data_IF_442539750016
#
_entry.id   IF_442539750016
#
_cell.length_a   1.000
_cell.length_b   1.000
_cell.length_c   1.000
_cell.angle_alpha   90.00
_cell.angle_beta   90.00
_cell.angle_gamma   90.00
#
_symmetry.space_group_name_H-M   'P 1'
#
loop_
_entity.id
_entity.type
_entity.pdbx_description
1 polymer ?
#
# COMPACT_ATOMS: atom_id res chain seq x y z
N UNK A 1 -20.93 4.47 -13.47
CA UNK A 1 -20.58 3.52 -13.18
C UNK A 1 -19.43 3.74 -12.72
N UNK A 2 -18.35 3.48 -11.65
CA UNK A 2 -16.83 3.31 -11.63
C UNK A 2 -16.26 2.19 -12.32
N UNK A 3 -15.55 2.96 -13.40
CA UNK A 3 -15.13 2.05 -14.60
C UNK A 3 -13.85 0.87 -13.42
N UNK A 4 -13.34 0.09 -14.75
CA UNK A 4 -12.88 -1.29 -14.51
C UNK A 4 -11.74 -1.10 -13.62
N UNK A 5 -12.16 -2.29 -12.42
CA UNK A 5 -11.03 -2.29 -10.90
C UNK A 5 -10.12 -3.47 -11.65
N UNK A 6 -8.99 -3.01 -11.08
CA UNK A 6 -8.58 -4.17 -11.15
C UNK A 6 -8.87 -5.55 -10.01
N UNK A 7 -8.46 -6.91 -9.78
CA UNK A 7 -9.19 -7.56 -9.38
C UNK A 7 -8.45 -8.06 -8.41
N UNK A 8 -7.22 -7.91 -8.05
CA UNK A 8 -5.24 -8.51 -7.90
C UNK A 8 -5.25 -7.41 -6.59
N UNK A 9 -5.20 -8.22 -5.59
CA UNK A 9 -4.93 -7.94 -3.94
C UNK A 9 -3.14 -7.72 -4.29
N UNK A 10 -2.61 -7.25 -3.59
CA UNK A 10 -1.31 -6.93 -3.40
C UNK A 10 -1.64 -7.28 -1.53
N UNK A 11 -0.44 -7.57 -1.25
CA UNK A 11 -1.05 -8.29 0.31
C UNK A 11 0.84 -7.66 0.79
N UNK A 12 1.44 -6.99 1.94
CA UNK A 12 2.04 -6.70 2.67
C UNK A 12 2.96 -8.33 2.96
N UNK A 13 3.90 -8.40 3.26
CA UNK A 13 4.62 -9.58 3.67
C UNK A 13 4.27 -10.56 4.85
N UNK A 14 3.90 -9.10 5.68
CA UNK A 14 3.05 -10.06 7.04
C UNK A 14 2.07 -10.66 7.09
N UNK A 15 1.06 -9.85 6.53
CA UNK A 15 -0.51 -10.31 5.85
C UNK A 15 -0.30 -11.53 5.27
N UNK A 16 0.59 -11.58 3.98
CA UNK A 16 0.60 -12.60 2.85
C UNK A 16 0.86 -13.54 4.05
N UNK A 17 1.46 -13.99 4.62
CA UNK A 17 2.28 -14.99 5.60
C UNK A 17 1.19 -15.63 6.19
N UNK A 18 0.29 -14.90 7.40
CA UNK A 18 -0.86 -15.38 7.77
C UNK A 18 -2.20 -15.82 7.09
N UNK A 19 -1.92 -15.66 5.38
CA UNK A 19 -3.36 -15.43 4.75
C UNK A 19 -2.85 -16.88 3.72
N UNK A 20 -1.18 -16.89 4.09
CA UNK A 20 -1.36 -18.68 3.22
C UNK A 20 -1.17 -19.78 4.00
N UNK A 21 -0.62 -19.47 5.55
CA UNK A 21 -1.19 -20.35 6.42
C UNK A 21 -2.38 -20.77 7.03
N UNK A 22 -3.57 -19.79 6.69
CA UNK A 22 -4.91 -20.15 6.82
C UNK A 22 -5.17 -20.74 5.77
N UNK A 23 -4.98 -20.45 4.44
CA UNK A 23 -4.90 -21.27 3.00
C UNK A 23 -4.79 -22.62 3.14
N UNK A 24 -3.43 -22.81 3.69
CA UNK A 24 -2.98 -24.81 3.99
C UNK A 24 -3.53 -25.16 4.52
N UNK A 25 -4.57 -24.45 5.72
CA UNK A 25 -4.82 -24.60 6.92
C UNK A 25 -6.41 -25.52 6.56
N UNK A 26 -7.08 -24.54 5.69
CA UNK A 26 -8.26 -25.03 5.18
C UNK A 26 -8.32 -25.76 3.46
N UNK A 27 -6.91 -26.27 3.19
CA UNK A 27 -6.59 -27.28 2.55
C UNK A 27 -6.99 -26.43 1.11
N UNK A 28 -7.45 -25.58 0.90
CA UNK A 28 -7.37 -24.54 -0.44
C UNK A 28 -6.98 -24.64 -0.91
N UNK A 29 -7.00 -24.73 -2.48
CA UNK A 29 -5.92 -24.67 -3.79
C UNK A 29 -6.29 -23.10 -4.56
N UNK A 30 -7.00 -22.31 -4.25
CA UNK A 30 -6.90 -21.15 -4.50
C UNK A 30 -7.62 -20.04 -3.79
N UNK A 31 -6.31 -18.79 -3.43
CA UNK A 31 -7.11 -17.89 -2.69
C UNK A 31 -8.35 -17.37 -2.00
N UNK A 32 -9.15 -16.94 -3.68
CA UNK A 32 -10.53 -17.21 -3.62
C UNK A 32 -10.97 -17.34 -2.64
N UNK A 33 -11.04 -18.83 -2.56
CA UNK A 33 -12.17 -19.73 -1.80
C UNK A 33 -11.79 -19.53 0.02
N UNK A 34 -10.38 -19.15 0.23
CA UNK A 34 -10.46 -18.71 1.67
C UNK A 34 -10.55 -17.38 2.14
N UNK A 35 -11.00 -16.60 1.18
CA UNK A 35 -11.38 -14.98 1.07
C UNK A 35 -12.93 -14.96 1.15
N UNK A 36 -13.30 -15.60 0.64
CA UNK A 36 -14.75 -16.00 0.46
C UNK A 36 -15.30 -16.96 1.73
N UNK A 37 -14.19 -17.72 2.64
CA UNK A 37 -14.61 -18.63 4.09
C UNK A 37 -14.41 -17.05 5.13
N UNK A 38 -13.57 -16.56 5.03
CA UNK A 38 -13.22 -15.21 5.96
C UNK A 38 -14.27 -13.90 5.96
N UNK A 39 -15.09 -13.67 4.75
CA UNK A 39 -16.35 -13.48 4.59
C UNK A 39 -17.28 -14.44 5.32
N UNK A 40 -17.32 -15.21 4.74
CA UNK A 40 -18.67 -16.15 5.51
C UNK A 40 -18.55 -16.16 7.13
N UNK A 41 -16.74 -16.01 7.56
CA UNK A 41 -16.79 -16.09 9.10
C UNK A 41 -17.26 -14.77 9.67
N UNK A 42 -16.53 -13.81 9.16
CA UNK A 42 -17.02 -12.23 9.40
C UNK A 42 -18.42 -11.68 9.02
N UNK A 43 -19.39 -12.41 8.55
CA UNK A 43 -20.63 -11.80 8.49
C UNK A 43 -21.27 -10.91 9.72
N UNK A 44 -20.96 -11.53 10.81
CA UNK A 44 -21.23 -10.92 11.78
C UNK A 44 -20.86 -9.25 12.39
N UNK A 45 -19.38 -9.48 11.86
CA UNK A 45 -18.56 -8.25 12.36
C UNK A 45 -18.78 -6.71 11.27
N UNK A 46 -18.63 -7.52 10.52
CA UNK A 46 -18.97 -7.08 9.06
C UNK A 46 -20.98 -5.93 9.35
N UNK A 47 -21.72 -7.04 9.88
CA UNK A 47 -23.31 -6.06 9.91
C UNK A 47 -23.05 -5.46 11.17
N UNK A 48 -21.96 -5.71 12.31
CA UNK A 48 -22.37 -4.79 13.86
C UNK A 48 -21.25 -3.48 12.95
N UNK A 49 -20.37 -3.17 11.69
CA UNK A 49 -19.62 -2.51 12.03
C UNK A 49 -21.12 -1.36 10.56
N UNK A 50 -21.62 -2.00 10.20
CA UNK A 50 -22.24 -1.28 8.91
C UNK A 50 -23.56 -0.75 9.58
N UNK A 51 -23.96 -1.42 11.09
CA UNK A 51 -25.14 -1.07 11.77
C UNK A 51 -24.59 0.45 12.81
N UNK A 52 -23.19 0.34 12.71
CA UNK A 52 -22.76 1.43 13.94
C UNK A 52 -22.50 2.59 12.93
N UNK A 53 -21.91 2.48 11.51
CA UNK A 53 -21.26 3.55 10.78
C UNK A 53 -22.56 4.42 9.92
N UNK A 54 -23.69 4.35 10.07
CA UNK A 54 -25.41 4.70 9.92
C UNK A 54 -25.22 6.28 10.21
N UNK A 55 -23.96 6.59 10.71
CA UNK A 55 -23.40 7.86 11.23
C UNK A 55 -22.37 8.50 10.43
N UNK A 56 -21.56 7.47 9.41
CA UNK A 56 -20.40 7.94 9.21
C UNK A 56 -20.67 7.96 7.59
N UNK A 57 -20.67 9.71 7.12
CA UNK A 57 -20.60 9.73 5.51
C UNK A 57 -19.13 9.13 5.08
N UNK A 58 -19.06 7.80 3.95
CA UNK A 58 -18.22 8.25 3.23
C UNK A 58 -18.38 9.27 3.00
N UNK A 59 -16.45 9.59 2.74
CA UNK A 59 -16.09 10.49 2.07
C UNK A 59 -16.87 10.38 0.17
N UNK A 60 -17.29 10.99 0.22
CA UNK A 60 -17.64 11.29 -1.48
C UNK A 60 -16.18 12.69 -1.61
N UNK A 61 -15.05 12.00 -2.48
CA UNK A 61 -14.62 13.11 -2.80
C UNK A 61 -15.11 13.80 -3.86
N UNK A 62 -15.94 14.83 -3.45
CA UNK A 62 -16.19 16.10 -4.37
C UNK A 62 -15.03 16.50 -4.19
N UNK A 63 -14.70 17.15 -5.71
CA UNK A 63 -13.23 18.23 -6.00
C UNK A 63 -13.56 19.47 -5.06
N UNK A 64 -13.14 19.24 -4.01
CA UNK A 64 -12.38 20.10 -3.07
C UNK A 64 -11.52 19.90 -1.79
N UNK A 65 -10.12 20.38 -1.81
CA UNK A 65 -9.14 20.19 -0.88
C UNK A 65 -9.43 19.93 0.55
N UNK A 66 -8.93 18.93 1.12
CA UNK A 66 -8.86 18.89 2.27
C UNK A 66 -7.31 17.78 2.83
N UNK A 67 -6.91 18.42 3.51
CA UNK A 67 -5.42 18.04 4.09
C UNK A 67 -5.53 17.16 5.79
N UNK A 68 -5.82 16.40 5.92
CA UNK A 68 -5.69 15.28 6.99
C UNK A 68 -5.97 13.83 6.15
N UNK A 69 -4.75 12.87 6.69
CA UNK A 69 -3.87 12.86 7.98
C UNK A 69 -2.52 12.40 7.04
N UNK A 70 -1.30 12.52 6.60
CA UNK A 70 -0.41 12.51 6.28
C UNK A 70 0.59 11.98 7.68
N UNK A 71 0.78 10.71 7.74
CA UNK A 71 1.41 10.13 8.86
C UNK A 71 2.63 11.06 9.01
N UNK A 72 3.16 11.57 9.65
CA UNK A 72 4.35 12.35 10.24
C UNK A 72 5.58 11.37 9.94
N UNK A 73 6.44 11.01 9.33
CA UNK A 73 7.93 10.88 9.45
C UNK A 73 8.74 11.55 10.26
N UNK A 74 9.08 11.87 11.11
CA UNK A 74 10.16 12.82 11.60
C UNK A 74 11.33 12.47 11.13
N UNK A 75 12.08 13.65 10.69
CA UNK A 75 13.15 14.00 9.97
C UNK A 75 13.57 14.42 11.72
N UNK A 76 14.60 13.54 11.75
CA UNK A 76 16.01 14.07 12.85
C UNK A 76 16.95 14.99 12.14
N UNK A 77 17.15 15.93 12.53
CA UNK A 77 18.54 16.64 11.62
C UNK A 77 18.40 17.48 13.10
N UNK A 78 20.07 17.42 13.40
CA UNK A 78 21.11 18.47 13.77
C UNK A 78 21.97 17.60 13.74
N UNK A 79 23.17 18.27 13.43
CA UNK A 79 24.02 19.67 12.74
C UNK A 79 25.31 19.39 12.30
N UNK A 80 25.40 19.93 11.76
CA UNK A 80 26.66 20.59 11.15
C UNK A 80 28.65 20.19 11.63
N UNK A 81 29.21 19.82 10.60
CA UNK A 81 30.77 20.02 10.28
C UNK A 81 31.33 20.23 9.42
N UNK A 82 32.07 21.08 8.93
CA UNK A 82 32.44 21.76 7.98
C UNK A 82 33.84 21.19 7.48
N UNK A 83 34.17 20.52 6.37
CA UNK A 83 35.56 20.74 5.60
C UNK A 83 35.61 19.97 4.14
N UNK A 84 35.63 21.61 3.46
CA UNK A 84 36.65 22.11 2.35
C UNK A 84 36.94 21.24 1.09
N UNK A 85 36.53 21.30 0.16
CA UNK A 85 37.31 21.46 -1.01
C UNK A 85 37.90 19.93 -1.49
N UNK A 86 37.76 19.96 -3.20
CA UNK A 86 38.07 20.30 -4.63
C UNK A 86 37.33 19.99 -5.85
N UNK A 87 37.06 21.08 -6.66
CA UNK A 87 36.53 20.94 -7.67
C UNK A 87 37.92 19.66 -8.53
N UNK A 88 36.87 18.91 -9.60
CA UNK A 88 37.69 18.86 -10.95
C UNK A 88 36.74 18.29 -11.89
N UNK A 89 36.55 19.14 -12.45
CA UNK A 89 35.45 18.56 -13.89
C UNK A 89 36.06 17.40 -14.86
N UNK A 90 35.53 16.68 -15.74
CA UNK A 90 35.21 16.57 -17.14
C UNK A 90 34.11 16.11 -17.65
N UNK A 91 33.71 16.58 -18.89
CA UNK A 91 32.11 16.22 -19.87
C UNK A 91 32.75 15.06 -20.43
N UNK A 92 32.02 14.32 -20.84
CA UNK A 92 31.78 12.48 -21.69
C UNK A 92 32.54 13.13 -22.80
N UNK A 93 31.84 11.49 -23.42
CA UNK A 93 32.39 11.15 -24.71
C UNK A 93 33.10 9.42 -24.69
N UNK A 94 33.11 8.36 -25.47
CA UNK A 94 32.67 8.21 -27.25
C UNK A 94 32.17 6.78 -27.17
N UNK A 95 31.02 6.24 -27.53
CA UNK A 95 30.64 5.81 -28.84
C UNK A 95 31.71 4.55 -28.94
N UNK A 96 30.89 3.20 -29.70
CA UNK A 96 31.68 2.71 -30.43
C UNK A 96 30.54 1.56 -31.09
N UNK A 97 30.39 2.14 -32.42
CA UNK A 97 29.23 0.76 -33.06
C UNK A 97 29.72 0.77 -34.28
N UNK A 98 29.35 -0.73 -34.70
CA UNK A 98 30.12 -0.98 -36.13
C UNK A 98 31.55 -1.24 -36.35
N UNK A 99 32.43 -1.97 -36.90
CA UNK A 99 31.94 -2.86 -37.98
C UNK A 99 31.42 -4.40 -37.50
#
# INVERSE_FOLDING_TARGET
AQGVRDRRMRLSLQVARKFFDLQDLLGYDKASKTIEWLFSKSKKAIKELTNQQGNNSYISISDAKTVTFLSECEVVSSKKNERKMRKTGSKPNNRESRD
#
